data_IF_980061667857
#
_entry.id   IF_980061667857
#
_cell.length_a   1.000
_cell.length_b   1.000
_cell.length_c   1.000
_cell.angle_alpha   90.00
_cell.angle_beta   90.00
_cell.angle_gamma   90.00
#
_symmetry.space_group_name_H-M   'P 1'
#
loop_
_entity.id
_entity.type
_entity.pdbx_description
1 polymer ?
#
# COMPACT_ATOMS: atom_id res chain seq x y z
N UNK A 1 -36.28 5.46 -24.06
CA UNK A 1 -36.15 3.82 -24.81
C UNK A 1 -37.46 3.83 -23.35
N UNK A 2 -38.17 2.96 -23.85
CA UNK A 2 -39.59 2.85 -23.43
C UNK A 2 -39.38 0.84 -23.12
N UNK A 3 -39.84 0.95 -21.92
CA UNK A 3 -40.35 -0.08 -21.27
C UNK A 3 -39.02 -1.06 -20.67
N UNK A 4 -39.19 -0.57 -19.18
CA UNK A 4 -38.90 -1.63 -18.25
C UNK A 4 -40.01 -1.83 -17.41
N UNK A 5 -40.48 -3.20 -17.73
CA UNK A 5 -41.62 -3.50 -16.78
C UNK A 5 -41.61 -3.80 -15.57
N UNK A 6 -40.32 -3.72 -15.06
CA UNK A 6 -40.42 -4.25 -13.30
C UNK A 6 -39.92 -2.84 -12.64
N UNK A 7 -40.59 -2.31 -11.90
CA UNK A 7 -40.45 -1.71 -10.61
C UNK A 7 -39.27 -2.13 -9.96
N UNK A 8 -38.84 -1.51 -8.86
CA UNK A 8 -37.82 -1.57 -7.84
C UNK A 8 -38.68 -2.76 -7.37
N UNK A 9 -39.65 -2.73 -6.67
CA UNK A 9 -40.68 -3.26 -5.82
C UNK A 9 -41.01 -5.18 -6.61
N UNK A 10 -40.75 -5.51 -7.95
CA UNK A 10 -40.79 -6.48 -8.67
C UNK A 10 -38.66 -6.95 -8.18
N UNK A 11 -38.03 -6.53 -7.50
CA UNK A 11 -36.81 -7.29 -7.21
C UNK A 11 -37.28 -8.35 -6.50
N UNK A 12 -37.77 -9.49 -6.80
CA UNK A 12 -37.88 -10.55 -5.65
C UNK A 12 -35.97 -11.06 -5.33
N UNK A 13 -35.56 -10.37 -4.39
CA UNK A 13 -34.24 -10.90 -3.94
C UNK A 13 -34.39 -12.14 -3.36
N UNK A 14 -34.37 -13.22 -4.21
CA UNK A 14 -34.50 -14.62 -3.68
C UNK A 14 -33.64 -14.60 -2.21
N UNK A 15 -34.52 -14.39 -0.94
CA UNK A 15 -33.72 -14.73 0.16
C UNK A 15 -33.27 -16.24 0.09
N UNK A 16 -31.80 -16.69 -0.11
CA UNK A 16 -31.23 -17.72 0.06
C UNK A 16 -31.86 -17.96 1.59
N UNK A 17 -32.30 -19.39 2.19
CA UNK A 17 -32.02 -19.43 3.58
C UNK A 17 -31.17 -19.38 4.61
N UNK A 18 -29.85 -19.81 3.74
CA UNK A 18 -28.58 -19.40 4.54
C UNK A 18 -27.96 -17.86 4.69
N UNK A 19 -29.17 -16.60 4.18
CA UNK A 19 -28.23 -15.80 5.14
C UNK A 19 -28.90 -15.45 6.50
N UNK A 20 -28.22 -15.51 7.01
CA UNK A 20 -28.17 -15.40 8.94
C UNK A 20 -28.79 -13.67 8.57
N UNK A 21 -29.23 -13.91 9.38
CA UNK A 21 -29.86 -12.34 10.07
C UNK A 21 -28.87 -11.34 10.92
N UNK A 22 -28.43 -10.40 10.32
CA UNK A 22 -27.52 -9.41 11.26
C UNK A 22 -27.29 -9.64 12.63
N UNK A 23 -28.90 -10.24 13.69
CA UNK A 23 -29.24 -10.23 14.96
C UNK A 23 -28.70 -11.36 15.36
N UNK A 24 -28.23 -12.33 14.65
CA UNK A 24 -27.36 -13.75 14.76
C UNK A 24 -26.06 -13.78 14.46
N UNK A 25 -25.48 -13.05 14.11
CA UNK A 25 -24.21 -12.47 14.20
C UNK A 25 -24.03 -11.95 15.51
N UNK A 26 -23.29 -13.21 16.08
CA UNK A 26 -22.40 -13.27 17.57
C UNK A 26 -21.32 -12.41 17.23
N UNK A 27 -20.80 -11.47 17.32
CA UNK A 27 -19.39 -10.92 17.49
C UNK A 27 -18.42 -11.60 19.03
N UNK A 28 -17.54 -12.41 18.56
CA UNK A 28 -17.53 -12.88 19.64
C UNK A 28 -16.11 -12.11 19.83
N UNK A 29 -16.65 -11.38 21.32
CA UNK A 29 -15.90 -10.13 22.00
C UNK A 29 -14.36 -10.35 22.30
N UNK A 30 -14.08 -11.90 22.73
CA UNK A 30 -12.76 -11.98 23.22
C UNK A 30 -11.43 -12.27 21.94
N UNK A 31 -12.06 -13.19 20.56
CA UNK A 31 -11.55 -12.92 19.58
C UNK A 31 -10.82 -11.61 19.41
N UNK A 32 -11.89 -10.53 19.08
CA UNK A 32 -12.20 -9.14 18.70
C UNK A 32 -11.29 -8.60 19.62
N UNK A 33 -11.50 -8.50 21.05
CA UNK A 33 -10.44 -8.32 22.21
C UNK A 33 -8.98 -8.22 22.09
N UNK A 34 -8.95 -9.98 21.70
CA UNK A 34 -7.29 -10.54 21.21
C UNK A 34 -6.81 -10.03 20.23
N UNK A 35 -7.99 -9.64 18.96
CA UNK A 35 -7.46 -9.07 17.54
C UNK A 35 -6.78 -7.85 17.99
N UNK A 36 -7.95 -7.05 18.71
CA UNK A 36 -7.55 -5.82 19.11
C UNK A 36 -6.21 -5.05 19.91
N UNK A 37 -5.89 -6.57 21.03
CA UNK A 37 -5.06 -6.06 21.84
C UNK A 37 -3.61 -6.93 21.14
N UNK A 38 -3.54 -7.54 19.35
CA UNK A 38 -2.71 -7.79 19.14
C UNK A 38 -2.35 -6.63 17.86
N UNK A 39 -3.15 -5.87 17.66
CA UNK A 39 -3.11 -4.79 16.81
C UNK A 39 -2.50 -3.62 17.59
N UNK A 40 -2.51 -3.52 19.03
CA UNK A 40 -2.16 -2.57 20.16
C UNK A 40 -0.71 -3.10 20.18
N UNK A 41 -0.18 -4.06 20.60
CA UNK A 41 0.94 -4.46 20.58
C UNK A 41 1.88 -4.58 19.25
N UNK A 42 0.96 -4.67 18.48
CA UNK A 42 1.89 -4.26 16.65
C UNK A 42 1.93 -2.75 17.06
N UNK A 43 1.25 -1.98 17.35
CA UNK A 43 0.91 -0.93 16.98
C UNK A 43 1.83 0.27 18.54
N UNK A 44 2.01 -0.71 19.42
CA UNK A 44 3.02 -0.08 20.80
C UNK A 44 4.82 -0.23 20.25
N UNK A 45 4.50 -0.75 19.62
CA UNK A 45 5.95 -1.49 19.38
C UNK A 45 6.67 -0.56 17.62
N UNK A 46 6.14 0.55 17.61
CA UNK A 46 6.55 1.34 16.59
C UNK A 46 7.30 2.33 17.29
N UNK A 47 8.53 2.62 17.28
CA UNK A 47 9.53 3.51 17.30
C UNK A 47 9.29 4.28 15.65
N UNK A 48 9.52 5.52 15.54
CA UNK A 48 9.36 6.63 14.58
C UNK A 48 10.54 5.83 13.67
N UNK A 49 9.54 5.66 12.36
CA UNK A 49 10.27 5.26 11.14
C UNK A 49 11.42 6.45 10.74
N UNK A 50 12.41 5.81 9.83
CA UNK A 50 13.53 6.72 9.60
C UNK A 50 12.98 8.39 8.46
N UNK A 51 12.10 8.00 8.35
CA UNK A 51 11.55 9.41 7.58
C UNK A 51 10.18 9.64 8.03
N UNK A 52 9.03 10.67 7.66
CA UNK A 52 7.82 10.87 8.20
C UNK A 52 6.92 10.33 7.53
N UNK A 53 6.31 9.42 7.70
CA UNK A 53 5.49 8.59 6.85
C UNK A 53 4.17 9.55 6.69
N UNK A 54 3.83 9.77 6.82
CA UNK A 54 2.46 11.22 6.89
C UNK A 54 3.04 12.04 5.60
N UNK A 55 3.85 12.85 5.69
CA UNK A 55 4.22 13.69 4.72
C UNK A 55 4.67 13.10 3.70
N UNK A 56 4.97 11.56 3.64
CA UNK A 56 5.41 10.88 2.75
C UNK A 56 4.13 10.62 1.76
N UNK A 57 3.42 10.17 2.44
CA UNK A 57 1.68 9.80 2.03
C UNK A 57 0.85 10.99 1.67
N UNK A 58 1.26 12.19 2.19
CA UNK A 58 0.95 13.15 1.68
C UNK A 58 1.24 13.99 0.30
N UNK A 59 2.71 13.79 0.42
CA UNK A 59 3.58 14.15 -1.10
C UNK A 59 2.83 13.32 -2.20
N UNK A 60 2.77 12.13 -1.48
CA UNK A 60 1.92 11.52 -3.13
C UNK A 60 0.50 11.41 -3.10
N UNK A 61 -0.37 11.70 -2.56
CA UNK A 61 -1.95 11.98 -2.95
C UNK A 61 -1.73 13.27 -3.29
N UNK A 62 -1.31 14.20 -3.22
CA UNK A 62 -1.02 15.53 -3.66
C UNK A 62 -0.28 15.71 -5.26
N UNK A 63 0.25 14.63 -5.35
CA UNK A 63 1.34 14.59 -6.73
C UNK A 63 0.97 13.80 -7.43
N UNK A 64 0.27 12.92 -7.23
CA UNK A 64 -0.11 11.75 -8.21
C UNK A 64 -0.48 12.09 -9.87
N UNK A 65 -0.89 12.72 -9.80
CA UNK A 65 -1.16 13.37 -11.62
C UNK A 65 0.35 14.08 -11.80
N UNK A 66 0.80 14.27 -11.65
CA UNK A 66 2.12 15.75 -11.99
C UNK A 66 2.72 14.60 -13.06
N UNK A 67 3.26 15.76 -14.27
CA UNK A 67 3.57 14.85 -15.48
C UNK A 67 5.02 13.99 -15.10
N UNK A 68 4.66 13.00 -16.04
CA UNK A 68 6.10 11.62 -15.50
C UNK A 68 7.16 12.48 -16.19
N UNK A 69 8.43 11.93 -15.28
CA UNK A 69 9.92 12.59 -15.79
C UNK A 69 10.27 11.79 -17.10
N UNK A 70 9.73 10.35 -16.57
CA UNK A 70 10.57 9.15 -17.64
C UNK A 70 9.06 8.14 -18.23
N UNK A 71 9.02 7.94 -19.19
CA UNK A 71 8.15 6.59 -19.49
C UNK A 71 7.56 5.62 -18.40
N UNK A 72 8.33 5.41 -17.59
CA UNK A 72 7.90 4.71 -16.17
C UNK A 72 8.33 5.05 -15.39
N UNK A 73 7.28 6.23 -14.39
CA UNK A 73 7.64 6.85 -13.42
C UNK A 73 7.65 6.22 -12.20
N UNK A 74 7.21 5.27 -12.25
CA UNK A 74 6.86 4.57 -11.44
C UNK A 74 7.73 4.44 -9.69
N UNK A 75 9.00 4.11 -10.16
CA UNK A 75 9.70 4.10 -9.04
C UNK A 75 10.51 6.00 -8.71
N UNK A 76 10.64 6.27 -10.10
CA UNK A 76 10.79 7.70 -9.38
C UNK A 76 9.80 8.35 -8.52
N UNK A 77 8.67 8.76 -8.77
CA UNK A 77 7.48 8.97 -8.21
C UNK A 77 7.68 8.56 -6.43
N UNK A 78 7.65 7.37 -6.67
CA UNK A 78 7.56 6.48 -4.99
C UNK A 78 8.93 6.78 -3.84
N UNK A 79 10.05 7.37 -4.98
CA UNK A 79 11.25 7.77 -4.09
C UNK A 79 10.79 8.79 -3.58
N UNK A 80 10.31 10.00 -4.58
CA UNK A 80 10.13 11.61 -4.41
C UNK A 80 9.17 11.60 -2.82
N UNK A 81 7.88 10.68 -2.92
CA UNK A 81 7.21 10.81 -1.72
C UNK A 81 8.49 10.23 -0.84
N UNK A 82 8.83 9.36 -0.54
CA UNK A 82 9.96 9.10 0.53
C UNK A 82 10.81 10.34 0.73
N UNK A 83 11.56 10.70 -0.06
CA UNK A 83 12.38 12.20 -0.01
C UNK A 83 11.54 13.37 0.90
N UNK A 84 10.04 13.32 0.42
CA UNK A 84 9.53 14.30 0.96
C UNK A 84 8.75 14.10 2.22
N UNK A 85 8.84 12.70 2.71
CA UNK A 85 8.57 12.08 4.00
C UNK A 85 9.83 12.60 4.85
N UNK A 86 11.21 12.81 4.10
CA UNK A 86 12.61 13.56 4.79
C UNK A 86 13.36 12.56 4.60
N UNK A 87 13.18 11.12 3.77
CA UNK A 87 14.25 9.91 3.68
C UNK A 87 15.46 10.88 2.65
N UNK A 88 16.60 10.98 3.30
CA UNK A 88 17.78 11.64 3.04
C UNK A 88 17.96 10.81 1.81
N UNK A 89 17.97 12.25 0.97
CA UNK A 89 19.24 11.69 -0.42
C UNK A 89 20.60 11.43 -0.15
N UNK A 90 21.46 10.68 -1.35
CA UNK A 90 22.80 10.70 -0.76
C UNK A 90 23.25 9.96 -2.26
N UNK A 91 24.88 9.73 -2.42
CA UNK A 91 25.25 9.37 -3.49
C UNK A 91 24.24 8.08 -4.51
N UNK A 92 24.35 6.94 -3.65
CA UNK A 92 23.53 5.99 -4.47
C UNK A 92 21.84 5.97 -4.46
N UNK A 93 21.28 7.14 -3.81
CA UNK A 93 20.04 7.45 -3.94
C UNK A 93 19.58 8.67 -4.08
N UNK A 94 19.29 9.31 -5.32
CA UNK A 94 19.16 10.33 -6.03
C UNK A 94 18.21 10.59 -7.34
N UNK A 95 18.18 11.43 -7.50
CA UNK A 95 16.99 11.96 -8.84
C UNK A 95 17.98 11.20 -9.73
N UNK A 96 17.62 10.67 -10.89
CA UNK A 96 18.29 10.09 -12.04
C UNK A 96 19.27 8.77 -11.53
N UNK A 97 19.13 8.81 -10.69
CA UNK A 97 20.25 7.72 -9.83
C UNK A 97 19.80 5.79 -9.97
N UNK A 98 19.76 5.05 -9.94
CA UNK A 98 19.14 3.59 -10.71
C UNK A 98 18.47 3.38 -9.72
N UNK A 99 18.93 3.22 -8.47
CA UNK A 99 18.04 3.10 -7.20
C UNK A 99 16.97 4.04 -6.92
N UNK A 100 17.02 5.14 -7.26
CA UNK A 100 15.94 6.33 -7.37
C UNK A 100 14.35 6.15 -8.49
N UNK A 101 15.37 5.56 -9.76
CA UNK A 101 14.26 5.64 -11.06
C UNK A 101 13.72 4.54 -11.28
N UNK A 102 14.68 3.23 -11.04
CA UNK A 102 14.27 1.93 -11.36
C UNK A 102 13.45 1.22 -10.00
N UNK A 103 12.23 0.16 -10.47
CA UNK A 103 11.92 -0.82 -9.21
C UNK A 103 12.84 -1.92 -8.44
N UNK A 104 13.63 -2.06 -9.44
CA UNK A 104 15.26 -3.49 -9.61
C UNK A 104 14.05 -4.66 -9.83
N UNK A 105 13.32 -4.79 -10.98
CA UNK A 105 13.08 -5.96 -11.80
C UNK A 105 14.03 -6.41 -12.16
N UNK A 106 14.01 -7.62 -12.41
CA UNK A 106 15.14 -8.30 -12.90
C UNK A 106 16.54 -8.06 -12.14
N UNK A 107 17.16 -7.11 -11.15
CA UNK A 107 17.98 -6.77 -10.97
C UNK A 107 18.39 -7.29 -9.21
N UNK A 108 19.40 -7.77 -9.13
CA UNK A 108 19.83 -8.52 -7.57
C UNK A 108 20.18 -7.67 -6.68
N UNK A 109 20.69 -6.52 -7.76
CA UNK A 109 21.43 -5.24 -6.58
C UNK A 109 21.44 -3.71 -6.70
N UNK A 110 20.09 -3.42 -7.85
CA UNK A 110 20.05 -2.19 -8.19
C UNK A 110 18.62 -1.60 -7.68
N UNK A 111 18.05 -0.86 -8.01
CA UNK A 111 16.36 -0.10 -7.71
C UNK A 111 16.19 -0.09 -6.14
N UNK A 112 15.20 0.68 -6.63
CA UNK A 112 14.33 1.07 -5.23
C UNK A 112 14.01 0.07 -4.15
N UNK A 113 13.28 -0.69 -4.53
CA UNK A 113 13.36 -1.68 -3.05
C UNK A 113 14.36 -2.50 -2.79
N UNK A 114 15.30 -2.96 -3.59
CA UNK A 114 16.75 -3.27 -2.96
C UNK A 114 17.57 -2.25 -2.23
N UNK A 115 17.44 -0.91 -2.82
CA UNK A 115 18.09 0.56 -1.93
C UNK A 115 17.34 0.05 -0.17
N UNK A 116 15.73 0.24 -0.64
CA UNK A 116 15.09 0.24 1.12
C UNK A 116 15.63 -1.00 1.80
N UNK A 117 15.70 -2.40 0.93
CA UNK A 117 16.17 -3.63 1.89
C UNK A 117 17.34 -3.35 2.68
N UNK A 118 18.26 -2.92 1.36
CA UNK A 118 19.56 -3.16 2.02
C UNK A 118 19.63 -2.45 2.60
N UNK A 119 19.34 -0.87 3.07
CA UNK A 119 19.18 -0.33 4.30
C UNK A 119 18.72 -0.10 5.21
N UNK A 120 18.22 -1.37 5.26
CA UNK A 120 17.00 -1.19 6.12
C UNK A 120 15.99 -0.30 6.42
N UNK A 121 15.65 0.56 5.71
CA UNK A 121 14.69 1.54 5.62
C UNK A 121 13.31 0.64 5.35
N UNK A 122 12.85 -0.33 4.29
CA UNK A 122 11.85 -1.41 4.15
C UNK A 122 12.34 -2.68 4.38
N UNK A 123 11.45 -3.20 5.23
CA UNK A 123 11.49 -4.61 4.85
C UNK A 123 10.17 -5.24 3.92
N UNK A 124 10.78 -6.74 3.44
CA UNK A 124 9.67 -7.83 2.71
C UNK A 124 8.74 -7.95 4.05
N UNK A 125 7.11 -7.88 4.59
CA UNK A 125 6.08 -8.42 4.90
C UNK A 125 5.75 -9.54 4.16
N UNK A 126 5.36 -10.70 5.26
CA UNK A 126 4.80 -11.68 4.48
C UNK A 126 3.08 -11.76 4.23
N UNK A 127 2.23 -11.06 5.59
CA UNK A 127 1.75 -10.61 5.67
C UNK A 127 0.99 -9.23 4.94
N UNK A 128 0.10 -8.85 3.96
CA UNK A 128 -0.28 -8.10 3.71
C UNK A 128 -0.97 -6.92 4.63
N UNK A 129 -1.67 -7.38 5.55
CA UNK A 129 -2.60 -6.67 6.81
C UNK A 129 -1.50 -6.00 7.66
N UNK A 130 0.01 -6.21 7.66
CA UNK A 130 0.83 -5.98 8.50
C UNK A 130 1.50 -4.57 7.63
N UNK A 131 0.80 -3.94 6.22
CA UNK A 131 1.38 -2.83 5.16
C UNK A 131 0.52 -1.77 6.27
N UNK A 132 1.96 -0.77 6.42
CA UNK A 132 1.32 0.86 6.76
C UNK A 132 1.11 1.74 5.93
N UNK A 133 0.99 2.69 6.00
CA UNK A 133 0.81 3.99 4.87
C UNK A 133 2.41 4.36 5.28
N UNK A 134 3.02 4.42 3.79
CA UNK A 134 4.19 5.17 3.63
C UNK A 134 4.48 3.40 3.33
N UNK A 135 4.07 2.06 3.43
CA UNK A 135 4.72 0.77 2.79
C UNK A 135 4.85 1.22 1.11
N UNK A 136 5.77 0.23 0.65
CA UNK A 136 5.80 0.62 -0.85
C UNK A 136 5.16 -1.43 -1.41
N UNK A 137 4.30 -0.59 -2.09
CA UNK A 137 4.09 -2.07 -3.16
C UNK A 137 4.64 -2.63 -4.09
N UNK A 138 5.51 -3.56 -4.40
CA UNK A 138 5.66 -4.03 -5.68
C UNK A 138 5.27 -5.17 -6.67
N UNK A 139 4.74 -5.20 -7.80
CA UNK A 139 4.45 -5.75 -8.19
C UNK A 139 5.43 -6.94 -9.57
N UNK A 140 5.11 -7.75 -8.80
CA UNK A 140 6.33 -8.87 -9.23
C UNK A 140 6.14 -9.29 -10.76
N UNK A 141 5.29 -9.21 -11.53
CA UNK A 141 4.77 -9.57 -12.93
C UNK A 141 5.45 -7.84 -14.07
N UNK A 142 5.36 -7.25 -13.56
CA UNK A 142 4.66 -6.03 -14.11
C UNK A 142 5.87 -4.89 -13.85
N UNK A 143 6.78 -5.12 -13.28
CA UNK A 143 8.36 -4.15 -12.65
C UNK A 143 7.70 -2.54 -12.37
N UNK A 144 6.79 -2.92 -11.30
CA UNK A 144 5.76 -1.87 -10.78
C UNK A 144 5.76 -1.80 -9.76
N UNK A 145 5.83 0.08 -9.06
CA UNK A 145 5.85 -0.02 -7.68
C UNK A 145 4.71 1.26 -7.24
N UNK A 146 4.42 1.27 -5.84
CA UNK A 146 3.73 1.87 -5.52
C UNK A 146 3.38 2.56 -4.11
N UNK A 147 2.87 3.31 -3.57
CA UNK A 147 3.05 3.82 -2.15
C UNK A 147 2.05 3.55 -1.66
N UNK A 148 1.69 2.52 -0.42
CA UNK A 148 0.69 2.42 0.32
C UNK A 148 0.14 3.88 0.80
N UNK A 149 -1.25 3.96 0.76
CA UNK A 149 -1.80 5.26 1.33
C UNK A 149 -2.74 4.97 2.25
N UNK A 150 -3.31 3.99 2.54
CA UNK A 150 -4.23 3.31 3.66
C UNK A 150 -4.36 2.05 3.88
N UNK A 151 -4.63 1.51 5.03
CA UNK A 151 -4.67 0.07 4.96
C UNK A 151 -5.32 -0.09 6.57
N UNK A 152 -6.80 -0.97 6.45
CA UNK A 152 -7.57 -1.38 7.53
C UNK A 152 -7.35 -2.53 7.39
N UNK A 153 -6.55 -3.19 7.02
CA UNK A 153 -6.66 -4.86 7.30
C UNK A 153 -7.04 -5.62 6.17
N UNK A 154 -8.13 -4.88 5.84
CA UNK A 154 -9.50 -5.57 4.44
C UNK A 154 -9.13 -4.79 3.36
N UNK A 155 -9.12 -3.73 3.46
CA UNK A 155 -9.15 -2.13 1.75
C UNK A 155 -7.31 -2.29 2.28
N UNK A 156 -7.14 -1.79 1.23
CA UNK A 156 -5.75 -1.54 1.21
C UNK A 156 -5.26 -0.94 -0.44
N UNK A 157 -5.07 0.42 -0.19
CA UNK A 157 -5.17 1.35 -1.02
C UNK A 157 -3.63 2.12 -1.35
N UNK A 158 -3.63 2.04 -2.67
CA UNK A 158 -2.00 2.70 -2.95
C UNK A 158 -2.16 4.00 -3.97
N UNK A 159 -1.07 4.94 -4.18
CA UNK A 159 -0.70 5.76 -5.26
C UNK A 159 0.20 5.67 -6.14
N UNK A 160 0.44 5.47 -7.47
CA UNK A 160 1.85 5.42 -8.44
C UNK A 160 1.23 6.64 -9.49
N UNK A 161 2.38 6.37 -10.31
CA UNK A 161 2.50 7.30 -11.63
C UNK A 161 2.54 6.69 -12.84
N UNK A 162 3.25 5.65 -13.13
CA UNK A 162 3.35 5.14 -14.67
C UNK A 162 1.70 4.94 -15.41
N UNK A 163 0.65 4.62 -14.75
CA UNK A 163 -0.54 5.31 -14.75
C UNK A 163 -0.84 5.39 -13.40
N UNK A 164 -1.30 7.03 -13.52
CA UNK A 164 -1.68 7.68 -12.66
C UNK A 164 -3.01 7.55 -11.46
N UNK A 165 -2.25 6.41 -10.91
CA UNK A 165 -3.49 6.13 -9.47
C UNK A 165 -3.53 6.74 -8.56
N UNK A 166 -4.76 7.28 -7.74
CA UNK A 166 -4.83 7.74 -6.79
C UNK A 166 -5.45 7.11 -5.62
N UNK A 167 -5.15 6.42 -4.66
CA UNK A 167 -6.05 5.45 -3.64
C UNK A 167 -6.62 4.44 -4.49
N UNK A 168 -5.94 3.53 -5.15
CA UNK A 168 -6.30 2.65 -5.97
C UNK A 168 -6.90 1.43 -5.18
N UNK A 169 -7.87 0.73 -5.25
CA UNK A 169 -7.54 -0.66 -4.55
C UNK A 169 -6.47 -1.49 -4.78
N UNK A 170 -5.88 -2.63 -3.97
CA UNK A 170 -5.17 -3.33 -4.10
C UNK A 170 -6.08 -5.07 -4.07
N UNK A 171 -6.42 -5.30 -5.43
CA UNK A 171 -7.08 -7.06 -4.80
C UNK A 171 -6.53 -7.71 -3.90
N UNK A 172 -6.90 -8.53 -3.67
CA UNK A 172 -6.29 -9.84 -2.47
C UNK A 172 -5.67 -10.70 -3.25
N UNK A 173 -6.73 -10.89 -4.56
CA UNK A 173 -5.50 -11.99 -5.60
C UNK A 173 -4.37 -11.65 -6.45
N UNK A 174 -3.86 -10.77 -5.95
CA UNK A 174 -2.79 -10.11 -6.77
C UNK A 174 -1.15 -10.45 -6.14
N UNK A 175 -0.34 -10.81 -7.53
CA UNK A 175 1.05 -11.25 -7.14
C UNK A 175 1.58 -10.06 -6.86
N UNK A 176 1.63 -9.74 -5.26
CA UNK A 176 2.78 -8.66 -5.05
C UNK A 176 3.25 -8.89 -3.90
N UNK A 177 4.40 -7.87 -3.88
CA UNK A 177 5.07 -7.74 -2.59
C UNK A 177 5.34 -6.81 -1.72
N UNK A 178 4.98 -6.72 -0.65
CA UNK A 178 4.92 -5.35 0.41
C UNK A 178 5.87 -5.04 0.99
N UNK A 179 6.73 -4.01 1.61
CA UNK A 179 7.92 -3.40 1.70
C UNK A 179 7.45 -2.48 2.95
N UNK A 180 7.72 -2.59 4.23
CA UNK A 180 7.02 -2.03 5.36
C UNK A 180 7.91 -1.41 5.88
N UNK A 181 7.71 -0.11 6.17
CA UNK A 181 9.38 0.43 6.81
C UNK A 181 9.56 0.20 7.99
N UNK A 182 11.19 -0.19 8.17
CA UNK A 182 11.59 -0.88 9.06
C UNK A 182 11.89 -0.02 10.42
N UNK A 183 11.17 -0.27 11.64
CA UNK A 183 11.00 0.21 12.94
C UNK A 183 12.59 -0.24 13.73
N UNK A 184 13.68 0.72 13.98
CA UNK A 184 15.13 0.30 14.67
C UNK A 184 14.69 0.50 16.06
N UNK A 185 14.81 -1.15 16.85
CA UNK A 185 14.70 -1.37 18.12
C UNK A 185 16.64 -0.51 18.25
N UNK A 186 16.56 -0.01 19.46
CA UNK A 186 17.66 0.52 20.00
C UNK A 186 18.57 -1.01 21.04
#
# INVERSE_FOLDING_TARGET
MPYGKNKVEDLKLKKNKDYLPITNLKIDDDILYKRGQRAVKSFAYFKKPVFNLDKSVKYCRENWNREPQYQNDCANFVSQCLVAGGLKENEDFKPQHINYISTGYGREKTGLVKYLEKNNIHGLIKNRSLAVEGSVVYWNNFSHVGLITYNDTILIKYSAHTLAKLNEIIPEKLDVKFYSPIIKSN
#
